data_IF_691496157501
#
_entry.id   IF_691496157501
#
_cell.length_a   1.000
_cell.length_b   1.000
_cell.length_c   1.000
_cell.angle_alpha   90.00
_cell.angle_beta   90.00
_cell.angle_gamma   90.00
#
_symmetry.space_group_name_H-M   'P 1'
#
loop_
_entity.id
_entity.type
_entity.pdbx_description
1 polymer ?
#
# COMPACT_ATOMS: atom_id res chain seq x y z
N UNK A 1 -20.27 11.15 22.51
CA UNK A 1 -19.85 10.01 21.38
C UNK A 1 -19.26 10.31 19.97
N UNK A 2 -17.93 10.27 20.08
CA UNK A 2 -16.97 9.95 18.83
C UNK A 2 -16.91 8.70 18.01
N UNK A 3 -17.29 8.65 17.10
CA UNK A 3 -17.11 7.21 16.25
C UNK A 3 -15.71 7.23 16.00
N UNK A 4 -15.34 5.67 16.68
CA UNK A 4 -14.15 5.49 16.46
C UNK A 4 -13.40 4.17 15.30
N UNK A 5 -14.12 4.85 14.44
CA UNK A 5 -14.02 4.18 12.77
C UNK A 5 -13.24 4.71 11.85
N UNK A 6 -11.95 4.60 11.95
CA UNK A 6 -10.96 5.14 11.25
C UNK A 6 -11.61 5.30 9.39
N UNK A 7 -12.04 6.48 9.33
CA UNK A 7 -12.71 6.61 7.72
C UNK A 7 -11.69 7.37 7.08
N UNK A 8 -11.45 7.28 6.07
CA UNK A 8 -10.56 7.38 5.23
C UNK A 8 -9.73 6.55 3.99
N UNK A 9 -8.93 7.02 3.02
CA UNK A 9 -8.19 5.95 1.77
C UNK A 9 -6.53 5.72 2.33
N UNK A 10 -6.61 4.64 2.05
CA UNK A 10 -4.91 4.16 1.64
C UNK A 10 -4.69 3.65 0.21
N UNK A 11 -4.12 4.31 -0.32
CA UNK A 11 -3.31 4.52 -1.81
C UNK A 11 -2.01 3.25 -1.75
N UNK A 12 -2.22 2.03 -2.67
CA UNK A 12 -1.17 1.08 -2.67
C UNK A 12 -0.93 0.92 -3.56
N UNK A 13 0.85 1.15 -3.78
CA UNK A 13 1.59 0.86 -5.56
C UNK A 13 1.73 -0.96 -5.41
N UNK A 14 1.21 -1.47 -6.80
CA UNK A 14 2.01 -2.67 -6.73
C UNK A 14 2.52 -3.20 -7.81
N UNK A 15 3.66 -4.24 -8.01
CA UNK A 15 4.36 -4.76 -9.15
C UNK A 15 2.59 -5.13 -10.08
N UNK A 16 2.81 -5.86 -11.07
CA UNK A 16 1.59 -6.47 -11.78
C UNK A 16 1.22 -7.73 -11.82
N UNK A 17 2.36 -8.41 -10.26
CA UNK A 17 2.11 -9.32 -10.11
C UNK A 17 2.13 -10.30 -8.68
N UNK A 18 2.04 -8.72 -7.69
CA UNK A 18 2.34 -8.69 -6.80
C UNK A 18 0.33 -9.20 -5.82
N UNK A 19 -0.77 -8.73 -6.49
CA UNK A 19 -1.58 -8.94 -6.23
C UNK A 19 -2.00 -10.64 -6.01
N UNK A 20 -1.51 -11.16 -6.93
CA UNK A 20 -1.55 -12.47 -7.16
C UNK A 20 -1.13 -13.56 -6.25
N UNK A 21 -0.07 -13.35 -5.48
CA UNK A 21 0.75 -13.66 -4.31
C UNK A 21 -0.49 -13.83 -3.03
N UNK A 22 -0.21 -14.89 -3.12
CA UNK A 22 -1.91 -15.55 -1.71
C UNK A 22 -1.94 -14.63 -0.53
N UNK A 23 -0.72 -14.70 0.44
CA UNK A 23 -0.12 -13.89 1.61
C UNK A 23 -0.57 -12.31 1.00
N UNK A 24 -0.22 -12.20 -0.11
CA UNK A 24 -0.45 -10.43 -0.19
C UNK A 24 -2.43 -10.43 -0.63
N UNK A 25 -2.99 -11.05 -1.27
CA UNK A 25 -4.32 -11.06 -1.26
C UNK A 25 -5.19 -11.57 -0.01
N UNK A 26 -4.62 -12.58 0.81
CA UNK A 26 -5.50 -12.52 2.08
C UNK A 26 -5.24 -11.41 3.09
N UNK A 27 -4.01 -10.53 3.28
CA UNK A 27 -3.84 -9.46 3.95
C UNK A 27 -4.72 -8.52 3.55
N UNK A 28 -5.06 -8.27 2.37
CA UNK A 28 -6.08 -7.41 1.60
C UNK A 28 -6.75 -7.54 1.86
N UNK A 29 -7.46 -8.60 2.06
CA UNK A 29 -8.70 -9.15 2.41
C UNK A 29 -9.33 -9.03 3.72
N UNK A 30 -7.95 -9.46 4.71
CA UNK A 30 -8.33 -9.33 6.05
C UNK A 30 -8.08 -7.94 6.55
N UNK A 31 -7.63 -6.85 5.75
CA UNK A 31 -7.57 -5.36 5.87
C UNK A 31 -8.60 -5.20 5.67
N UNK A 32 -9.94 -4.99 4.57
CA UNK A 32 -10.67 -4.54 4.15
C UNK A 32 -11.94 -5.17 5.45
N UNK A 33 -12.00 -6.41 5.45
CA UNK A 33 -12.81 -6.90 6.52
C UNK A 33 -12.88 -6.37 8.04
N UNK A 34 -11.54 -6.01 8.34
CA UNK A 34 -11.11 -5.42 9.94
C UNK A 34 -11.54 -4.32 9.59
N UNK A 35 -11.55 -3.17 8.58
CA UNK A 35 -11.53 -2.02 8.69
C UNK A 35 -12.28 -1.59 7.43
N UNK A 36 -13.63 -1.87 7.01
CA UNK A 36 -14.74 -1.56 5.89
C UNK A 36 -14.86 0.14 5.90
N UNK A 37 -14.34 0.82 6.69
CA UNK A 37 -14.49 2.15 6.51
C UNK A 37 -13.24 2.73 5.91
N UNK A 38 -12.29 2.47 5.58
CA UNK A 38 -11.22 2.88 5.16
C UNK A 38 -10.94 1.56 3.46
N UNK A 39 -10.78 2.99 2.60
CA UNK A 39 -10.83 2.43 0.97
C UNK A 39 -9.68 2.10 0.35
N UNK A 40 -9.44 1.19 -0.18
CA UNK A 40 -8.13 0.40 -0.88
C UNK A 40 -8.04 1.27 -2.01
N UNK A 41 -7.44 2.08 -2.41
CA UNK A 41 -7.17 2.52 -3.73
C UNK A 41 -5.63 1.87 -4.11
N UNK A 42 -5.58 1.08 -5.32
CA UNK A 42 -4.61 0.74 -5.98
C UNK A 42 -4.28 1.04 -7.16
N UNK A 43 -2.80 1.23 -7.44
CA UNK A 43 -2.02 1.82 -8.46
C UNK A 43 -0.94 0.88 -9.21
N UNK A 44 -1.09 0.04 -10.35
CA UNK A 44 -0.28 -1.07 -10.87
C UNK A 44 0.67 0.05 -11.07
N UNK A 45 2.24 -0.60 -10.98
CA UNK A 45 3.23 0.63 -11.31
C UNK A 45 4.71 -0.49 -10.86
N UNK A 46 5.46 0.16 -11.75
CA UNK A 46 6.96 -0.56 -11.50
C UNK A 46 7.61 -0.16 -10.08
N UNK A 47 8.36 -1.38 -9.61
CA UNK A 47 8.80 -0.55 -8.39
C UNK A 47 9.92 0.86 -8.62
N UNK A 48 10.57 1.34 -9.35
CA UNK A 48 11.18 2.04 -9.78
C UNK A 48 10.49 3.35 -9.83
N UNK A 49 9.10 3.38 -10.40
CA UNK A 49 8.01 4.28 -10.50
C UNK A 49 7.57 4.54 -9.50
N UNK A 50 7.22 3.60 -8.10
CA UNK A 50 7.11 3.74 -7.05
C UNK A 50 7.21 4.50 -6.00
N UNK A 51 8.67 4.96 -6.03
CA UNK A 51 10.33 5.45 -4.95
C UNK A 51 9.36 6.82 -5.06
N UNK A 52 9.18 7.94 -5.95
CA UNK A 52 8.97 9.23 -6.00
C UNK A 52 7.59 9.27 -5.50
N UNK A 53 6.22 8.96 -5.73
CA UNK A 53 5.00 9.11 -5.22
C UNK A 53 4.75 8.58 -3.78
N UNK A 54 6.13 7.21 -3.60
CA UNK A 54 5.72 6.97 -2.04
C UNK A 54 6.51 8.68 -0.81
N UNK A 55 7.48 8.82 -1.52
CA UNK A 55 8.69 10.01 -1.12
C UNK A 55 7.28 11.72 -0.89
N UNK A 56 6.70 11.61 -2.25
CA UNK A 56 5.60 12.45 -1.74
C UNK A 56 4.41 12.42 -0.80
N UNK A 57 4.54 11.15 -0.63
CA UNK A 57 3.18 10.64 0.13
C UNK A 57 1.71 10.88 -0.80
N UNK A 58 2.26 10.47 -2.02
CA UNK A 58 0.92 10.34 -3.27
C UNK A 58 0.37 8.86 -3.37
N UNK A 59 1.70 7.91 -2.52
CA UNK A 59 1.61 6.48 -2.71
C UNK A 59 1.62 6.69 -0.83
N UNK A 60 0.90 5.71 -0.20
CA UNK A 60 0.73 5.37 1.11
C UNK A 60 1.71 3.95 1.43
N UNK A 61 1.67 3.50 0.57
CA UNK A 61 2.64 2.12 0.50
C UNK A 61 2.48 1.51 -0.87
N UNK A 62 3.80 0.64 -0.78
CA UNK A 62 4.11 0.02 -2.13
C UNK A 62 4.69 -1.24 -1.91
N UNK A 63 4.42 -2.00 -2.71
CA UNK A 63 4.58 -3.33 -2.61
C UNK A 63 5.77 -3.62 -3.79
N UNK A 64 6.95 -3.40 -3.11
CA UNK A 64 8.02 -2.98 -4.37
C UNK A 64 8.43 -4.52 -4.28
N UNK A 65 9.80 -5.12 -5.62
CA UNK A 65 10.47 -5.96 -5.97
C UNK A 65 11.75 -6.18 -5.29
N UNK A 66 12.53 -6.56 -4.63
CA UNK A 66 14.06 -6.39 -4.48
C UNK A 66 14.32 -5.20 -4.95
N UNK A 67 14.99 -4.49 -4.68
CA UNK A 67 15.16 -2.90 -4.92
C UNK A 67 15.92 -2.16 -3.84
N UNK A 68 17.05 -1.63 -3.85
CA UNK A 68 17.63 -1.00 -3.13
C UNK A 68 16.76 0.19 -2.82
N UNK A 69 15.93 0.70 -1.47
CA UNK A 69 15.73 1.81 -1.13
C UNK A 69 16.05 2.99 -1.22
N UNK A 70 15.68 4.33 -1.42
CA UNK A 70 16.58 5.19 -0.79
C UNK A 70 16.34 5.48 0.84
N UNK A 71 17.72 5.64 1.34
CA UNK A 71 17.76 6.06 2.66
C UNK A 71 15.97 6.59 3.17
N UNK A 72 15.63 7.65 2.55
CA UNK A 72 14.32 8.53 2.67
C UNK A 72 12.89 7.22 3.40
N UNK A 73 13.36 6.00 2.43
CA UNK A 73 12.15 4.81 2.29
C UNK A 73 12.63 3.49 3.55
N UNK A 74 13.96 4.17 4.02
CA UNK A 74 14.82 2.52 5.07
C UNK A 74 13.82 2.83 5.98
N UNK A 75 13.73 1.67 6.78
CA UNK A 75 12.83 0.68 7.34
C UNK A 75 13.59 0.88 9.21
N UNK A 76 13.07 1.89 9.91
CA UNK A 76 13.83 1.51 11.64
C UNK A 76 13.34 1.02 12.47
#
# INVERSE_FOLDING_TARGET
RLHHGETGELRIGFTSSAPFIKAVSDTLSMFRQRLPDVHILTRETNTREQIVPLSEGALDLGLLRNTQLPDTLAWE
#
